data_IF_051638429649
#
_entry.id   IF_051638429649
#
_cell.length_a   1.000
_cell.length_b   1.000
_cell.length_c   1.000
_cell.angle_alpha   90.00
_cell.angle_beta   90.00
_cell.angle_gamma   90.00
#
_symmetry.space_group_name_H-M   'P 1'
#
loop_
_entity.id
_entity.type
_entity.pdbx_description
1 polymer ?
#
# COMPACT_ATOMS: atom_id res chain seq x y z
N UNK A 1 6.50 22.91 -20.57
CA UNK A 1 5.77 22.32 -18.44
C UNK A 1 5.59 23.71 -17.99
N UNK A 2 4.16 22.99 -17.55
CA UNK A 2 3.74 24.03 -16.37
C UNK A 2 4.82 24.48 -15.56
N UNK A 3 4.47 25.70 -14.74
CA UNK A 3 5.17 26.34 -14.57
C UNK A 3 4.69 25.93 -12.53
N UNK A 4 6.37 25.16 -11.90
CA UNK A 4 5.86 24.38 -10.67
C UNK A 4 5.57 25.76 -9.43
N UNK A 5 4.81 25.48 -8.69
CA UNK A 5 4.99 26.61 -7.66
C UNK A 5 7.18 27.01 -6.86
N UNK A 6 6.42 27.78 -6.36
CA UNK A 6 7.76 28.04 -6.03
C UNK A 6 8.23 27.31 -4.71
N UNK A 7 7.55 26.90 -4.12
CA UNK A 7 8.09 25.96 -2.72
C UNK A 7 8.73 24.40 -3.30
N UNK A 8 8.22 24.28 -4.44
CA UNK A 8 8.30 22.65 -5.24
C UNK A 8 9.79 23.26 -6.00
N UNK A 9 9.98 24.24 -6.76
CA UNK A 9 11.00 24.68 -6.78
C UNK A 9 12.60 24.79 -6.28
N UNK A 10 11.87 25.34 -4.80
CA UNK A 10 13.25 25.16 -4.17
C UNK A 10 13.54 24.23 -3.52
N UNK A 11 12.39 23.04 -2.99
CA UNK A 11 12.20 21.62 -3.23
C UNK A 11 13.45 20.45 -4.05
N UNK A 12 13.27 21.07 -5.16
CA UNK A 12 13.80 20.28 -6.24
C UNK A 12 15.30 20.57 -6.54
N UNK A 13 15.89 22.15 -6.22
CA UNK A 13 17.28 22.53 -5.69
C UNK A 13 17.93 21.50 -4.96
N UNK A 14 17.19 21.17 -3.55
CA UNK A 14 17.72 19.98 -3.22
C UNK A 14 17.66 18.74 -3.54
N UNK A 15 17.29 18.36 -4.24
CA UNK A 15 17.43 16.64 -5.26
C UNK A 15 18.38 17.25 -6.68
N UNK A 16 19.64 16.32 -6.41
CA UNK A 16 20.03 16.17 -7.82
C UNK A 16 19.52 15.16 -8.41
N UNK A 17 19.19 15.33 -9.95
CA UNK A 17 17.93 14.23 -10.79
C UNK A 17 19.24 13.45 -10.91
N UNK A 18 20.49 13.70 -11.44
CA UNK A 18 21.43 12.66 -12.01
C UNK A 18 22.20 11.49 -10.77
N UNK A 19 22.22 12.03 -9.68
CA UNK A 19 22.37 10.93 -8.36
C UNK A 19 21.36 10.35 -8.22
N UNK A 20 22.14 8.55 -7.97
CA UNK A 20 21.55 8.05 -7.04
C UNK A 20 21.48 7.89 -5.31
N UNK A 21 20.85 8.16 -4.53
CA UNK A 21 20.71 8.06 -3.46
C UNK A 21 20.78 6.62 -2.70
N UNK A 22 21.76 6.57 -1.34
CA UNK A 22 21.17 5.66 -0.50
C UNK A 22 19.88 5.58 0.22
N UNK A 23 19.32 4.56 0.49
CA UNK A 23 18.23 4.79 1.48
C UNK A 23 18.01 5.76 2.69
N UNK A 24 19.21 5.88 3.13
CA UNK A 24 19.34 6.52 4.52
C UNK A 24 19.33 8.06 3.95
N UNK A 25 20.19 8.47 2.88
CA UNK A 25 20.10 9.69 2.36
C UNK A 25 18.78 10.13 1.59
N UNK A 26 17.91 9.06 0.93
CA UNK A 26 17.12 9.68 0.63
C UNK A 26 15.64 9.76 1.24
N UNK A 27 15.86 8.91 2.12
CA UNK A 27 14.69 9.28 3.69
C UNK A 27 14.35 10.26 4.38
N UNK A 28 16.14 10.74 4.93
CA UNK A 28 16.20 12.20 5.21
C UNK A 28 15.89 13.08 4.29
N UNK A 29 16.59 13.29 2.88
CA UNK A 29 16.01 14.35 2.21
C UNK A 29 14.62 14.43 1.38
N UNK A 30 13.84 13.18 2.06
CA UNK A 30 12.32 13.17 1.34
C UNK A 30 11.38 13.87 2.47
N UNK A 31 11.93 13.73 3.97
CA UNK A 31 11.49 14.20 5.01
C UNK A 31 11.98 15.81 5.26
N UNK A 32 13.31 16.22 4.51
CA UNK A 32 13.59 17.36 4.56
C UNK A 32 12.86 18.29 2.97
N UNK A 33 12.73 17.80 2.16
CA UNK A 33 11.25 18.50 0.77
C UNK A 33 10.39 18.24 1.26
N UNK A 34 9.51 17.55 1.77
CA UNK A 34 8.04 17.98 2.36
C UNK A 34 7.77 19.22 2.28
N UNK A 35 6.88 19.84 1.68
CA UNK A 35 5.91 20.80 1.95
C UNK A 35 5.02 21.02 2.08
N UNK A 36 4.46 19.97 2.57
CA UNK A 36 3.05 19.81 3.75
C UNK A 36 3.47 20.31 4.67
N UNK A 37 1.99 21.22 5.03
CA UNK A 37 1.85 21.66 6.74
C UNK A 37 1.16 20.68 7.14
N UNK A 38 0.93 19.38 7.06
CA UNK A 38 0.82 18.13 7.52
C UNK A 38 1.75 16.95 7.96
N UNK A 39 1.16 16.21 8.20
CA UNK A 39 2.15 14.59 8.39
C UNK A 39 2.00 13.95 7.20
N UNK A 40 3.00 14.68 6.24
CA UNK A 40 2.12 13.90 4.73
C UNK A 40 3.21 12.31 4.80
N UNK A 41 2.63 11.24 3.91
CA UNK A 41 2.83 10.19 3.59
C UNK A 41 4.79 9.75 3.27
N UNK A 42 5.36 9.39 3.24
CA UNK A 42 6.67 8.84 2.63
C UNK A 42 6.10 7.79 2.22
N UNK A 43 6.56 7.64 0.45
CA UNK A 43 5.98 6.33 0.07
C UNK A 43 7.22 6.19 -1.17
N UNK A 44 7.28 4.91 -1.76
CA UNK A 44 7.96 4.23 -2.73
C UNK A 44 7.41 3.91 -3.85
N UNK A 45 7.94 4.03 -4.85
CA UNK A 45 7.69 3.72 -6.28
C UNK A 45 8.51 2.63 -6.76
N UNK A 46 8.69 1.92 -7.40
CA UNK A 46 9.19 0.77 -7.78
C UNK A 46 9.03 0.48 -9.36
N UNK A 47 9.54 0.88 -10.30
CA UNK A 47 9.95 -0.25 -11.58
C UNK A 47 9.81 -0.84 -11.98
N UNK A 48 9.46 -2.11 -12.01
CA UNK A 48 9.58 -3.15 -12.54
C UNK A 48 9.33 -3.23 -14.03
N UNK A 49 10.26 -4.23 -14.45
CA UNK A 49 10.66 -5.07 -15.79
C UNK A 49 9.37 -6.28 -15.64
N UNK A 50 8.15 -6.22 -15.67
CA UNK A 50 7.06 -7.11 -15.92
C UNK A 50 5.91 -6.64 -16.48
N UNK A 51 5.78 -7.01 -17.79
CA UNK A 51 4.45 -7.18 -18.39
C UNK A 51 3.14 -7.68 -17.73
N UNK A 52 2.17 -6.37 -17.00
CA UNK A 52 1.33 -6.72 -16.57
C UNK A 52 0.32 -7.28 -17.40
N UNK A 53 0.09 -6.79 -18.89
CA UNK A 53 -0.94 -8.05 -19.51
C UNK A 53 -0.76 -9.80 -19.37
N UNK A 54 0.60 -9.98 -18.87
CA UNK A 54 0.98 -11.08 -19.27
C UNK A 54 0.44 -11.82 -17.36
N UNK A 55 -0.38 -12.95 -17.36
CA UNK A 55 -1.02 -13.36 -15.70
C UNK A 55 0.16 -13.94 -14.94
N UNK A 56 1.12 -14.71 -15.80
CA UNK A 56 2.50 -15.41 -14.96
C UNK A 56 3.31 -13.70 -14.72
N UNK A 57 2.78 -12.35 -14.82
CA UNK A 57 3.76 -11.79 -14.65
C UNK A 57 3.26 -10.57 -13.46
N UNK A 58 1.85 -10.79 -13.34
CA UNK A 58 1.29 -10.40 -12.66
C UNK A 58 1.50 -10.36 -10.90
N UNK A 59 2.05 -9.19 -10.49
CA UNK A 59 2.64 -8.85 -9.20
C UNK A 59 1.02 -8.48 -8.23
N UNK A 60 0.83 -9.05 -7.26
CA UNK A 60 -0.04 -8.83 -5.78
C UNK A 60 0.38 -9.70 -4.82
N UNK A 61 -0.01 -8.83 -3.93
CA UNK A 61 0.50 -9.31 -2.51
C UNK A 61 -0.06 -8.03 -1.24
N UNK A 62 0.53 -8.64 0.07
CA UNK A 62 0.44 -7.52 0.75
C UNK A 62 1.49 -8.17 1.77
N UNK A 63 1.89 -7.06 2.66
CA UNK A 63 3.12 -7.05 3.93
C UNK A 63 2.55 -6.36 4.93
N UNK A 64 3.01 -6.68 5.85
CA UNK A 64 2.58 -6.03 7.29
C UNK A 64 3.84 -5.15 7.78
N UNK A 65 3.46 -4.14 7.24
CA UNK A 65 4.88 -3.18 7.95
C UNK A 65 5.88 -3.21 9.41
N UNK A 66 6.64 -3.43 9.87
CA UNK A 66 7.10 -3.93 11.39
C UNK A 66 6.70 -2.42 12.15
N UNK A 67 7.14 -1.66 11.50
CA UNK A 67 6.78 -0.29 12.37
C UNK A 67 5.27 0.54 12.08
N UNK A 68 4.20 -0.49 11.27
CA UNK A 68 3.39 -0.14 10.50
C UNK A 68 3.15 1.67 9.62
N UNK A 69 1.77 1.73 9.17
CA UNK A 69 2.34 2.88 8.42
C UNK A 69 1.83 4.35 9.03
N UNK A 70 1.41 4.36 10.39
CA UNK A 70 1.25 5.88 10.64
C UNK A 70 -0.19 6.28 10.67
N UNK A 71 -0.98 5.31 10.26
CA UNK A 71 -2.84 5.60 10.07
C UNK A 71 -3.33 4.80 10.63
N UNK A 72 -3.89 4.84 11.03
CA UNK A 72 -5.20 4.11 11.80
C UNK A 72 -6.55 3.67 10.97
N UNK A 73 -6.15 2.63 10.29
CA UNK A 73 -7.12 1.91 9.35
C UNK A 73 -8.62 1.57 9.61
N UNK A 74 -9.62 1.80 9.08
CA UNK A 74 -11.49 1.45 9.53
C UNK A 74 -11.26 0.25 8.82
N UNK A 75 -11.43 -0.55 9.72
CA UNK A 75 -11.93 -2.27 8.72
C UNK A 75 -13.02 -2.43 8.80
N UNK A 76 -13.68 -3.04 7.94
CA UNK A 76 -15.12 -3.39 7.89
C UNK A 76 -15.03 -4.96 7.30
N UNK A 77 -15.77 -6.11 8.05
CA UNK A 77 -15.70 -7.25 7.86
C UNK A 77 -17.28 -7.26 7.45
N UNK A 78 -16.73 -8.13 6.57
CA UNK A 78 -17.84 -9.09 6.00
C UNK A 78 -17.91 -10.42 6.73
N UNK A 79 -18.40 -11.20 7.27
CA UNK A 79 -18.25 -12.37 8.54
C UNK A 79 -20.17 -12.68 8.45
N UNK A 80 -20.56 -13.96 9.13
CA UNK A 80 -21.57 -14.86 9.38
C UNK A 80 -21.07 -15.65 10.48
N UNK A 81 -22.46 -15.46 11.82
CA UNK A 81 -22.46 -16.32 12.57
C UNK A 81 -21.05 -15.96 13.60
N UNK A 82 -20.10 -17.09 13.68
CA UNK A 82 -19.53 -17.26 14.97
C UNK A 82 -17.91 -16.03 14.37
N UNK A 83 -17.59 -15.99 13.35
CA UNK A 83 -16.71 -15.13 12.53
C UNK A 83 -17.17 -13.73 12.57
N UNK A 84 -18.56 -13.39 12.81
CA UNK A 84 -18.62 -12.27 12.98
C UNK A 84 -18.66 -11.55 14.72
N UNK A 85 -18.50 -12.55 15.36
CA UNK A 85 -18.01 -12.18 17.00
C UNK A 85 -16.62 -12.39 16.87
N UNK A 86 -16.04 -13.47 16.53
CA UNK A 86 -14.51 -13.12 16.20
C UNK A 86 -13.87 -11.83 15.92
N UNK A 87 -14.93 -11.31 14.69
CA UNK A 87 -14.45 -10.02 14.02
C UNK A 87 -14.40 -8.77 14.96
N UNK A 88 -15.44 -9.20 15.94
CA UNK A 88 -15.95 -7.52 16.72
C UNK A 88 -15.11 -7.72 18.22
N UNK A 89 -14.56 -8.91 18.18
CA UNK A 89 -14.10 -8.91 19.46
C UNK A 89 -12.60 -8.82 18.99
N UNK A 90 -11.85 -8.78 17.90
CA UNK A 90 -10.81 -8.55 17.20
C UNK A 90 -10.70 -6.75 16.96
N UNK A 91 -11.50 -6.04 17.42
CA UNK A 91 -12.08 -4.66 17.04
C UNK A 91 -12.01 -4.33 15.60
N UNK A 92 -12.81 -5.06 14.69
CA UNK A 92 -13.25 -4.38 13.62
C UNK A 92 -14.05 -3.55 13.86
N UNK A 93 -13.89 -2.24 13.18
CA UNK A 93 -14.61 -1.01 13.70
C UNK A 93 -15.90 -1.17 12.99
N UNK A 94 -16.73 -1.93 11.77
CA UNK A 94 -18.15 -2.72 11.20
C UNK A 94 -17.58 -3.81 10.88
N UNK A 95 -18.89 -4.87 11.52
CA UNK A 95 -19.29 -5.84 10.77
C UNK A 95 -20.58 -5.73 10.63
N UNK A 96 -20.64 -6.45 9.27
CA UNK A 96 -22.20 -6.68 8.85
C UNK A 96 -22.09 -8.11 7.72
N UNK A 97 -23.20 -8.26 7.21
CA UNK A 97 -23.60 -8.93 6.01
C UNK A 97 -24.44 -8.46 5.44
N UNK A 98 -25.35 -8.36 4.62
CA UNK A 98 -26.30 -8.08 3.87
C UNK A 98 -27.00 -6.35 3.56
N UNK A 99 -26.90 -6.57 5.53
CA UNK A 99 -27.49 -5.07 5.15
C UNK A 99 -26.41 -3.71 5.04
N UNK A 100 -25.00 -4.34 5.28
CA UNK A 100 -23.82 -3.54 5.21
C UNK A 100 -23.86 -3.13 3.34
N UNK A 101 -24.21 -4.04 2.70
CA UNK A 101 -24.09 -4.40 1.44
C UNK A 101 -25.24 -3.49 0.31
N UNK A 102 -26.12 -3.86 1.21
CA UNK A 102 -27.63 -1.83 0.70
C UNK A 102 -26.70 -0.85 0.97
N UNK A 103 -26.20 -0.86 2.57
CA UNK A 103 -25.81 0.53 2.85
C UNK A 103 -24.08 0.97 1.91
N UNK A 104 -23.51 0.06 1.05
CA UNK A 104 -22.52 0.87 0.41
C UNK A 104 -23.52 0.85 -1.09
N UNK A 105 -24.07 0.08 -1.65
CA UNK A 105 -24.63 0.32 -2.77
C UNK A 105 -26.07 1.80 -2.68
N UNK A 106 -26.44 1.74 -1.83
CA UNK A 106 -26.21 3.71 -1.04
C UNK A 106 -25.31 4.43 -1.38
N UNK A 107 -24.01 4.15 -1.06
CA UNK A 107 -23.22 5.20 -1.66
C UNK A 107 -21.88 5.35 0.12
N UNK A 108 -22.45 4.25 0.80
CA UNK A 108 -21.25 4.54 2.26
C UNK A 108 -20.13 4.05 2.44
N UNK A 109 -19.01 4.63 2.58
CA UNK A 109 -17.37 4.34 2.11
C UNK A 109 -16.53 5.03 3.70
N UNK A 110 -17.50 5.01 4.90
CA UNK A 110 -16.57 5.26 5.58
C UNK A 110 -15.55 4.38 6.51
N UNK A 111 -14.86 3.73 5.72
CA UNK A 111 -13.96 2.33 6.01
C UNK A 111 -12.78 2.35 4.91
N UNK A 112 -11.53 2.25 5.24
CA UNK A 112 -10.43 1.90 4.68
C UNK A 112 -10.02 0.64 4.17
N UNK A 113 -10.55 -0.26 4.50
CA UNK A 113 -10.24 -2.12 3.85
C UNK A 113 -11.58 -2.73 4.37
N UNK A 114 -11.59 -3.28 3.61
CA UNK A 114 -12.45 -4.53 3.35
C UNK A 114 -12.27 -5.62 3.93
N UNK A 115 -12.29 -7.06 4.98
CA UNK A 115 -11.90 -8.34 5.01
C UNK A 115 -13.71 -8.79 4.54
N UNK A 116 -13.53 -10.38 4.39
CA UNK A 116 -14.65 -10.97 3.89
C UNK A 116 -13.97 -12.77 4.18
N UNK A 117 -15.04 -13.20 4.68
CA UNK A 117 -14.80 -15.11 4.50
C UNK A 117 -15.50 -15.17 3.70
N UNK A 118 -14.84 -16.52 3.44
CA UNK A 118 -15.16 -17.39 1.67
C UNK A 118 -16.54 -17.20 1.34
N UNK A 119 -17.39 -17.85 2.41
CA UNK A 119 -18.95 -17.94 2.23
C UNK A 119 -19.85 -16.54 1.73
N UNK A 120 -19.06 -15.44 2.27
CA UNK A 120 -19.55 -14.03 2.15
C UNK A 120 -19.42 -13.50 0.42
N UNK A 121 -18.07 -14.07 0.26
CA UNK A 121 -17.96 -13.41 -1.28
C UNK A 121 -19.01 -13.43 -2.28
N UNK A 122 -20.21 -14.22 -1.88
CA UNK A 122 -21.25 -13.94 -3.02
C UNK A 122 -21.91 -13.11 -3.27
N UNK A 123 -21.70 -12.47 -1.81
CA UNK A 123 -22.99 -11.25 -1.46
C UNK A 123 -22.20 -9.77 -1.96
N UNK A 124 -20.92 -10.14 -1.25
CA UNK A 124 -19.94 -8.99 -1.83
C UNK A 124 -19.41 -9.40 -3.57
N UNK A 125 -18.82 -9.86 -4.19
CA UNK A 125 -19.37 -9.55 -5.52
C UNK A 125 -20.15 -9.14 -6.37
N UNK A 126 -21.67 -8.41 -5.67
CA UNK A 126 -22.50 -7.63 -6.40
C UNK A 126 -21.93 -6.48 -5.51
N UNK A 127 -20.92 -5.99 -4.92
CA UNK A 127 -20.55 -4.77 -4.81
C UNK A 127 -18.98 -4.31 -5.82
N UNK A 128 -19.10 -5.58 -6.77
CA UNK A 128 -17.83 -5.57 -7.24
C UNK A 128 -17.35 -4.06 -8.27
N UNK A 129 -18.78 -3.45 -9.03
CA UNK A 129 -18.63 -2.18 -9.35
C UNK A 129 -18.43 -1.49 -8.86
N UNK A 130 -18.58 -1.76 -7.70
CA UNK A 130 -18.28 -0.22 -6.42
C UNK A 130 -17.22 -0.07 -5.61
N UNK A 131 -16.73 -0.98 -5.06
CA UNK A 131 -15.74 -1.79 -4.59
C UNK A 131 -14.24 -2.10 -5.58
N UNK A 132 -14.34 -2.51 -7.15
CA UNK A 132 -13.53 -2.61 -7.79
C UNK A 132 -12.47 -1.14 -7.89
N UNK A 133 -13.45 -0.24 -8.53
CA UNK A 133 -12.52 1.07 -9.05
C UNK A 133 -11.58 1.39 -7.77
N UNK A 134 -12.56 1.57 -6.68
CA UNK A 134 -11.23 1.71 -5.59
C UNK A 134 -10.85 1.22 -5.14
N UNK A 135 -10.14 -0.11 -5.37
CA UNK A 135 -9.37 -1.52 -4.82
C UNK A 135 -9.72 -1.69 -3.25
N UNK A 136 -10.60 -1.45 -2.67
CA UNK A 136 -11.41 -2.02 -1.43
C UNK A 136 -11.89 -3.49 -1.86
N UNK A 137 -11.70 -4.10 -3.05
CA UNK A 137 -12.61 -5.23 -3.49
C UNK A 137 -11.80 -6.39 -2.66
N UNK A 138 -12.56 -7.09 -1.57
CA UNK A 138 -11.16 -8.48 -1.10
C UNK A 138 -10.75 -9.03 -2.20
N UNK A 139 -9.35 -9.68 -2.11
CA UNK A 139 -8.93 -10.66 -2.36
C UNK A 139 -8.04 -11.41 -1.66
N UNK A 140 -8.18 -13.07 -1.91
CA UNK A 140 -7.27 -14.24 -1.61
C UNK A 140 -5.74 -13.88 -1.57
N UNK A 141 -5.50 -13.03 -2.75
CA UNK A 141 -4.25 -13.04 -3.23
C UNK A 141 -3.31 -11.99 -1.80
N UNK A 142 -4.40 -10.90 -1.32
CA UNK A 142 -4.18 -10.07 -0.57
C UNK A 142 -4.47 -10.75 1.16
N UNK A 143 -4.59 -11.49 1.03
CA UNK A 143 -5.03 -12.37 2.49
C UNK A 143 -6.31 -11.70 3.09
N UNK A 144 -6.72 -10.89 2.39
CA UNK A 144 -8.25 -10.36 2.93
C UNK A 144 -9.50 -11.00 3.23
N UNK A 145 -9.38 -11.97 2.18
CA UNK A 145 -10.21 -13.47 2.08
C UNK A 145 -9.86 -14.22 2.41
N UNK A 146 -10.54 -14.78 4.07
CA UNK A 146 -9.60 -15.59 4.68
C UNK A 146 -10.97 -16.12 5.84
N UNK A 147 -10.29 -17.46 6.47
CA UNK A 147 -11.58 -18.02 7.51
C UNK A 147 -11.10 -17.45 9.11
N UNK A 148 -9.69 -17.27 8.92
CA UNK A 148 -9.35 -16.78 9.78
C UNK A 148 -8.85 -14.96 9.91
N UNK A 149 -10.22 -14.56 10.32
CA UNK A 149 -10.81 -12.91 10.96
C UNK A 149 -10.12 -12.48 12.07
N UNK A 150 -9.55 -12.88 12.88
CA UNK A 150 -9.24 -12.25 14.16
C UNK A 150 -7.69 -12.15 13.71
N UNK A 151 -7.26 -12.79 13.02
CA UNK A 151 -5.80 -12.53 12.30
C UNK A 151 -5.75 -11.66 11.43
N UNK A 152 -6.91 -11.50 10.34
CA UNK A 152 -6.62 -10.57 9.32
C UNK A 152 -6.85 -9.10 9.51
N UNK A 153 -7.89 -8.76 10.41
CA UNK A 153 -8.09 -7.55 11.39
C UNK A 153 -7.09 -7.19 11.81
N UNK A 154 -5.94 -8.50 12.65
CA UNK A 154 -5.06 -7.77 13.33
C UNK A 154 -4.05 -7.20 12.47
N UNK A 155 -3.45 -8.09 11.80
CA UNK A 155 -2.81 -7.31 10.36
C UNK A 155 -2.98 -5.62 9.93
N UNK A 156 -4.36 -6.14 9.80
CA UNK A 156 -4.51 -4.42 8.78
C UNK A 156 -4.26 -3.38 9.83
N UNK A 157 -4.52 -3.27 11.04
CA UNK A 157 -4.62 -2.49 12.45
C UNK A 157 -2.64 -2.26 12.59
N UNK A 158 -2.25 -3.15 12.19
CA UNK A 158 -0.52 -3.14 12.23
C UNK A 158 -0.01 -2.71 11.38
N UNK A 159 -0.88 -2.18 10.27
CA UNK A 159 -0.69 -1.39 9.14
C UNK A 159 0.16 -2.17 8.21
N UNK A 160 -0.86 -3.77 7.81
CA UNK A 160 -0.85 -4.27 6.51
C UNK A 160 -1.00 -3.39 5.10
N UNK A 161 0.09 -3.71 4.12
CA UNK A 161 -0.63 -2.80 3.00
C UNK A 161 -0.58 -3.53 2.04
N UNK A 162 -1.03 -3.64 0.70
CA UNK A 162 -1.30 -4.03 -0.26
C UNK A 162 -0.94 -3.83 -1.32
N UNK A 163 0.20 -4.39 -2.41
CA UNK A 163 0.86 -3.70 -3.66
C UNK A 163 0.29 -4.26 -4.62
N UNK A 164 0.48 -4.14 -5.78
CA UNK A 164 -0.32 -4.75 -6.86
C UNK A 164 0.36 -4.01 -7.88
N UNK A 165 0.82 -4.37 -9.35
CA UNK A 165 1.33 -3.75 -10.52
C UNK A 165 0.22 -2.96 -11.23
N UNK A 166 0.67 -1.67 -11.82
CA UNK A 166 -0.43 -0.77 -12.49
C UNK A 166 -0.28 -1.56 -14.39
N UNK A 167 -0.98 -0.99 -14.69
CA UNK A 167 -0.72 -1.14 -16.15
C UNK A 167 0.29 -0.59 -17.12
N UNK A 168 1.50 -0.07 -16.08
CA UNK A 168 2.55 0.51 -16.75
C UNK A 168 3.84 -0.27 -16.02
N UNK A 169 3.80 -1.10 -15.44
CA UNK A 169 4.26 -2.09 -14.23
C UNK A 169 5.09 -1.51 -13.11
N UNK A 170 4.61 -0.52 -12.69
CA UNK A 170 4.58 0.11 -11.35
C UNK A 170 4.19 -0.16 -10.58
N UNK A 171 4.93 -0.26 -8.92
CA UNK A 171 4.12 -0.54 -7.80
C UNK A 171 4.21 0.89 -6.89
N UNK A 172 3.45 1.32 -6.37
CA UNK A 172 3.30 2.23 -5.43
C UNK A 172 3.10 1.46 -3.85
N UNK A 173 3.73 1.79 -2.41
CA UNK A 173 3.95 1.37 -1.31
C UNK A 173 3.90 2.60 0.06
N UNK A 174 3.16 2.93 0.34
CA UNK A 174 3.10 3.62 0.92
C UNK A 174 4.19 3.14 2.78
N UNK A 175 5.44 3.63 3.03
CA UNK A 175 6.25 2.81 4.07
C UNK A 175 6.22 3.74 5.57
N UNK A 176 4.87 5.27 5.74
CA UNK A 176 5.03 5.27 7.15
C UNK A 176 5.03 6.86 6.56
N UNK A 177 5.09 7.60 7.33
CA UNK A 177 4.57 8.91 7.87
C UNK A 177 6.08 10.16 8.33
N UNK A 178 6.07 11.34 7.60
CA UNK A 178 7.36 12.23 7.55
C UNK A 178 7.75 12.33 9.26
N UNK A 179 6.76 12.26 10.36
CA UNK A 179 6.66 12.41 11.76
C UNK A 179 6.94 10.94 12.54
N UNK A 180 7.55 9.89 11.11
CA UNK A 180 8.45 8.57 11.63
C UNK A 180 9.87 8.85 12.19
N UNK A 181 10.58 8.32 12.51
CA UNK A 181 12.23 8.26 12.58
C UNK A 181 12.87 7.54 11.51
N UNK A 182 13.72 7.87 11.43
CA UNK A 182 14.19 7.70 9.75
C UNK A 182 14.65 6.00 9.86
N UNK A 183 15.46 5.27 10.71
CA UNK A 183 15.51 4.02 11.21
C UNK A 183 14.06 3.19 10.82
N UNK A 184 12.68 4.03 11.24
CA UNK A 184 11.94 2.93 10.85
C UNK A 184 11.62 2.68 10.02
N UNK A 185 11.50 3.97 8.91
CA UNK A 185 11.23 3.95 7.39
C UNK A 185 12.55 2.93 6.91
N UNK A 186 13.10 3.15 7.03
CA UNK A 186 14.43 2.23 6.61
C UNK A 186 14.28 1.01 6.79
N UNK A 187 13.87 0.33 8.02
CA UNK A 187 13.06 -1.07 8.45
C UNK A 187 11.96 -1.34 7.09
N UNK A 188 11.14 -0.50 7.39
CA UNK A 188 9.76 -0.63 6.50
C UNK A 188 10.21 -0.81 5.13
N UNK A 189 11.26 -0.03 4.16
CA UNK A 189 11.41 0.01 3.08
C UNK A 189 12.23 -1.00 3.12
N UNK A 190 12.84 -1.84 3.50
CA UNK A 190 14.13 -3.10 3.85
C UNK A 190 12.96 -4.03 3.32
N UNK A 191 12.14 -4.57 4.42
CA UNK A 191 10.70 -5.02 4.56
C UNK A 191 9.95 -5.40 3.05
N UNK A 192 9.79 -4.02 2.36
CA UNK A 192 9.09 -3.92 1.05
C UNK A 192 9.71 -4.65 -0.20
N UNK A 193 11.37 -4.01 -0.04
CA UNK A 193 12.50 -4.50 -0.78
C UNK A 193 12.40 -5.97 -0.86
N UNK A 194 12.65 -6.48 0.10
CA UNK A 194 12.67 -8.04 0.53
C UNK A 194 11.54 -8.99 -0.10
N UNK A 195 10.28 -8.14 0.38
CA UNK A 195 9.31 -9.01 -0.33
C UNK A 195 8.89 -8.74 -1.36
N UNK A 196 8.99 -8.11 -2.54
CA UNK A 196 9.12 -7.83 -4.05
C UNK A 196 10.47 -8.32 -4.34
N UNK A 197 11.47 -8.48 -3.99
CA UNK A 197 12.67 -9.10 -4.50
C UNK A 197 12.04 -11.28 -4.78
N UNK A 198 11.23 -11.43 -3.52
CA UNK A 198 10.53 -12.71 -3.51
C UNK A 198 9.55 -12.50 -4.44
N UNK A 199 8.85 -11.59 -4.50
CA UNK A 199 7.55 -11.73 -5.69
C UNK A 199 7.83 -11.64 -7.15
N UNK A 200 9.48 -11.69 -7.51
CA UNK A 200 9.61 -11.56 -8.24
C UNK A 200 9.28 -12.91 -9.50
N UNK A 201 8.30 -12.78 -10.33
CA UNK A 201 8.16 -13.79 -11.47
C UNK A 201 9.20 -14.69 -11.86
N UNK A 202 9.08 -16.47 -12.07
CA UNK A 202 10.08 -16.52 -12.94
C UNK A 202 10.31 -16.15 -13.94
N UNK A 203 9.31 -16.26 -15.00
CA UNK A 203 9.15 -15.66 -16.33
C UNK A 203 10.34 -14.39 -16.15
N UNK A 204 10.13 -13.28 -15.48
CA UNK A 204 10.91 -11.47 -15.61
C UNK A 204 12.17 -12.13 -16.20
N UNK A 205 12.43 -11.51 -17.08
CA UNK A 205 13.84 -11.81 -17.82
C UNK A 205 14.23 -10.20 -17.68
N UNK A 206 16.13 -10.50 -17.29
CA UNK A 206 16.77 -9.95 -17.44
C UNK A 206 16.25 -8.92 -15.72
N UNK A 207 16.69 -7.60 -15.47
CA UNK A 207 16.87 -6.46 -13.92
C UNK A 207 15.47 -6.76 -13.83
N UNK A 208 14.87 -6.86 -12.96
CA UNK A 208 13.97 -6.62 -12.30
C UNK A 208 13.21 -5.56 -11.37
N UNK A 209 13.98 -5.08 -11.25
CA UNK A 209 13.50 -3.55 -10.44
C UNK A 209 14.33 -2.66 -11.28
N UNK A 210 13.71 -2.05 -12.65
CA UNK A 210 14.70 -0.87 -13.02
C UNK A 210 14.95 0.79 -12.24
N UNK A 211 13.64 0.90 -11.52
CA UNK A 211 14.24 2.13 -11.00
C UNK A 211 13.41 2.31 -9.41
N UNK A 212 13.79 2.53 -8.38
CA UNK A 212 13.56 2.93 -6.61
C UNK A 212 13.39 3.90 -6.47
N UNK A 213 12.22 5.08 -6.86
CA UNK A 213 12.18 6.20 -5.68
C UNK A 213 11.03 6.22 -5.09
N UNK A 214 11.59 6.91 -4.15
CA UNK A 214 11.06 7.52 -2.55
C UNK A 214 10.82 8.60 -2.57
N UNK A 215 9.50 9.08 -2.38
CA UNK A 215 8.82 10.51 -2.21
C UNK A 215 8.08 10.80 -1.16
N UNK A 216 7.91 12.03 -0.77
CA UNK A 216 6.54 12.32 0.06
C UNK A 216 5.31 12.74 -0.64
N UNK A 217 4.28 12.58 -0.33
CA UNK A 217 2.58 13.09 -1.12
C UNK A 217 3.08 14.36 -2.08
N UNK A 218 3.69 15.36 -1.26
CA UNK A 218 3.92 16.19 -1.86
C UNK A 218 5.34 17.09 -2.33
N UNK A 219 6.31 16.03 -2.04
CA UNK A 219 7.98 16.28 -2.30
C UNK A 219 7.84 15.91 -3.78
N UNK A 220 9.14 16.03 -3.99
CA UNK A 220 10.21 15.68 -5.31
C UNK A 220 10.31 13.94 -5.14
N UNK A 221 10.70 13.28 -6.33
CA UNK A 221 10.94 12.02 -6.16
C UNK A 221 12.98 12.04 -6.09
N UNK A 222 13.21 11.32 -5.35
CA UNK A 222 14.46 10.89 -4.88
C UNK A 222 14.68 9.56 -5.35
N UNK A 223 15.89 9.49 -5.96
CA UNK A 223 16.08 7.85 -6.93
C UNK A 223 16.80 7.54 -5.45
N UNK A 224 16.64 6.31 -5.41
CA UNK A 224 17.76 5.33 -4.85
C UNK A 224 19.00 4.40 -5.58
N UNK A 225 19.73 4.61 -5.19
CA UNK A 225 20.60 3.37 -5.81
C UNK A 225 20.15 1.96 -4.95
N UNK A 226 19.78 1.28 -6.36
CA UNK A 226 19.58 -0.37 -6.75
C UNK A 226 20.13 -1.06 -5.98
N UNK A 227 21.90 -0.51 -5.63
CA UNK A 227 23.37 -1.89 -4.92
C UNK A 227 23.32 -1.67 -3.71
N UNK A 228 22.59 -0.82 -3.22
CA UNK A 228 23.26 -0.39 -1.81
C UNK A 228 22.64 -1.11 -0.32
N UNK A 229 21.33 -2.57 -0.67
CA UNK A 229 20.77 -3.02 0.41
C UNK A 229 21.18 -4.43 -0.20
#
# INVERSE_FOLDING_TARGET
MAKKSKKMQDALKKVDATKAYSVEEAVALAKETNIAKFDATVEVAYKLNVDPKKADQQIRGAVVLPNGTGKTQTVLVFAKGEKAKEAEAAGADFVGDDDMVQKIQGGWFDFDVVVATPDMMATVGKLGRVLGPKGLMPNPKTGTVTMDVTKAVNEVKAGKVTYRVDKAGNIHVPIGKVSFDDAKLIENFQTIHDTLLKAKPSAAKGQYMKNITVTTTFGPGIHVEQASF
#
